data_IF_336139791414
#
_entry.id   IF_336139791414
#
_cell.length_a   1.000
_cell.length_b   1.000
_cell.length_c   1.000
_cell.angle_alpha   90.00
_cell.angle_beta   90.00
_cell.angle_gamma   90.00
#
_symmetry.space_group_name_H-M   'P 1'
#
loop_
_entity.id
_entity.type
_entity.pdbx_description
1 polymer ?
#
# COMPACT_ATOMS: atom_id res chain seq x y z
N UNK A 1 -8.21 1.61 24.99
CA UNK A 1 -7.74 1.12 23.59
C UNK A 1 -8.19 1.09 22.69
N UNK A 2 -9.29 1.78 21.50
CA UNK A 2 -10.47 1.41 20.74
C UNK A 2 -9.15 0.88 19.32
N UNK A 3 -10.00 -0.50 19.28
CA UNK A 3 -9.68 -1.20 18.04
C UNK A 3 -9.96 -0.87 16.91
N UNK A 4 -9.11 -0.19 16.26
CA UNK A 4 -9.72 0.50 14.65
C UNK A 4 -10.63 -0.47 14.08
N UNK A 5 -11.74 -0.22 13.45
CA UNK A 5 -12.55 -0.86 12.26
C UNK A 5 -11.69 -1.40 11.35
N UNK A 6 -11.36 -2.40 10.45
CA UNK A 6 -10.47 -2.76 9.69
C UNK A 6 -11.54 -3.13 8.57
N UNK A 7 -11.33 -3.92 7.70
CA UNK A 7 -11.19 -4.69 6.30
C UNK A 7 -10.33 -4.61 5.68
N UNK A 8 -10.64 -5.98 5.25
CA UNK A 8 -9.54 -6.85 3.98
C UNK A 8 -9.91 -5.64 3.09
N UNK A 9 -7.85 -5.17 2.92
CA UNK A 9 -8.11 -4.08 2.06
C UNK A 9 -7.95 -4.68 0.26
N UNK A 10 -8.48 -4.37 -0.57
CA UNK A 10 -8.28 -4.69 -2.18
C UNK A 10 -7.31 -3.81 -2.90
N UNK A 11 -6.66 -3.82 -3.79
CA UNK A 11 -5.75 -3.08 -5.12
C UNK A 11 -6.77 -1.78 -5.43
N UNK A 12 -7.92 -1.85 -5.52
CA UNK A 12 -8.64 -0.76 -5.81
C UNK A 12 -8.78 0.18 -4.15
N UNK A 13 -9.40 -0.61 -3.18
CA UNK A 13 -9.12 0.20 -2.02
C UNK A 13 -7.62 1.25 -1.48
N UNK A 14 -6.70 0.56 -2.38
CA UNK A 14 -5.40 1.46 -2.00
C UNK A 14 -4.84 2.13 -3.10
N UNK A 15 -6.08 2.46 -3.87
CA UNK A 15 -5.46 3.35 -5.33
C UNK A 15 -5.09 4.83 -4.84
N UNK A 16 -4.10 5.47 -4.89
CA UNK A 16 -3.64 6.52 -4.77
C UNK A 16 -4.15 7.65 -5.71
N UNK A 17 -5.43 8.34 -5.63
CA UNK A 17 -6.37 9.33 -6.32
C UNK A 17 -5.29 10.30 -7.06
N UNK A 18 -4.77 10.84 -5.86
CA UNK A 18 -3.59 12.08 -6.22
C UNK A 18 -2.64 11.77 -6.79
N UNK A 19 -2.26 10.24 -7.51
CA UNK A 19 -0.77 10.12 -7.93
C UNK A 19 -0.67 10.59 -9.19
N UNK A 20 1.05 10.41 -9.16
CA UNK A 20 1.74 11.05 -10.44
C UNK A 20 2.19 10.07 -11.19
N UNK A 21 2.14 10.19 -12.80
CA UNK A 21 2.48 8.76 -13.16
C UNK A 21 4.19 9.72 -13.89
N UNK A 22 4.91 9.33 -14.31
CA UNK A 22 6.38 10.29 -14.51
C UNK A 22 6.50 10.40 -15.89
N UNK A 23 4.45 10.06 -16.73
CA UNK A 23 4.71 11.24 -18.02
C UNK A 23 4.22 12.41 -17.77
N UNK A 24 3.29 12.82 -16.51
CA UNK A 24 2.91 14.10 -16.56
C UNK A 24 3.68 14.90 -15.84
N UNK A 25 3.84 16.39 -16.64
CA UNK A 25 4.00 16.91 -16.31
C UNK A 25 3.24 18.09 -15.14
N UNK A 26 3.74 18.17 -13.96
CA UNK A 26 2.99 18.51 -13.24
C UNK A 26 3.45 19.96 -12.34
N UNK A 27 3.77 21.19 -12.38
CA UNK A 27 4.16 22.29 -11.74
C UNK A 27 3.88 22.60 -10.52
N UNK A 28 3.04 21.46 -9.90
CA UNK A 28 3.17 21.36 -8.48
C UNK A 28 2.92 19.78 -8.07
N UNK A 29 3.74 19.03 -7.04
CA UNK A 29 4.20 17.60 -6.83
C UNK A 29 3.33 17.77 -5.57
N UNK A 30 1.80 17.15 -5.55
CA UNK A 30 1.28 16.78 -4.25
C UNK A 30 2.16 15.19 -3.63
N UNK A 31 2.29 15.67 -2.22
CA UNK A 31 2.44 14.19 -1.66
C UNK A 31 0.96 13.24 -2.00
N UNK A 32 1.59 12.27 -2.16
CA UNK A 32 0.52 10.95 -2.84
C UNK A 32 0.06 10.96 -1.58
N UNK A 33 -1.54 10.46 -1.34
CA UNK A 33 -2.10 10.47 0.03
C UNK A 33 -2.73 8.95 -0.04
N UNK A 34 -1.80 8.18 0.58
CA UNK A 34 -2.02 6.98 1.06
C UNK A 34 -3.26 6.71 2.24
N UNK A 35 -3.34 5.24 2.09
CA UNK A 35 -4.43 4.97 2.91
C UNK A 35 -3.87 4.19 4.63
N UNK A 36 -4.51 4.67 5.46
CA UNK A 36 -4.26 3.65 6.68
C UNK A 36 -4.24 2.57 6.79
N UNK A 37 -3.07 1.62 7.42
CA UNK A 37 -3.89 0.14 7.19
C UNK A 37 -3.02 -0.37 7.91
N UNK A 38 -3.30 -1.66 7.89
CA UNK A 38 -2.43 -2.73 8.96
C UNK A 38 -1.63 -3.55 8.07
N UNK A 39 -0.34 -3.61 7.99
CA UNK A 39 0.11 -4.93 7.51
C UNK A 39 0.99 -5.83 8.28
N UNK A 40 0.54 -6.85 8.27
CA UNK A 40 0.11 -8.47 9.68
C UNK A 40 0.42 -7.97 10.92
N UNK A 41 -0.60 -6.79 11.38
CA UNK A 41 -0.86 -6.21 12.14
C UNK A 41 0.14 -4.95 12.49
N UNK A 42 1.17 -4.62 11.49
CA UNK A 42 1.98 -3.40 12.04
C UNK A 42 1.17 -2.04 11.64
N UNK A 43 1.01 -0.98 11.78
CA UNK A 43 0.28 0.41 11.27
C UNK A 43 1.55 0.71 10.26
N UNK A 44 0.89 1.21 9.20
CA UNK A 44 1.55 1.90 8.03
C UNK A 44 0.67 2.68 7.45
N UNK A 45 0.98 3.34 6.45
CA UNK A 45 -0.17 3.99 5.26
C UNK A 45 0.73 3.13 3.99
N UNK A 46 -0.49 2.32 3.16
CA UNK A 46 -0.02 1.85 1.40
C UNK A 46 -0.41 2.52 0.85
N UNK A 47 -0.37 2.76 -0.65
CA UNK A 47 -0.98 2.87 -1.84
C UNK A 47 -0.55 2.34 -2.73
N UNK A 48 -1.27 2.24 -4.01
CA UNK A 48 -0.76 1.65 -5.44
C UNK A 48 -1.23 2.69 -6.42
N UNK A 49 -0.06 3.03 -7.27
CA UNK A 49 0.01 3.87 -7.98
C UNK A 49 1.43 3.77 -8.78
N UNK A 50 1.59 4.85 -9.27
CA UNK A 50 3.19 4.73 -10.13
C UNK A 50 3.88 5.84 -9.08
N UNK A 51 3.76 6.77 -8.60
CA UNK A 51 4.17 7.13 -7.29
C UNK A 51 5.50 8.44 -8.31
N UNK A 52 5.45 9.29 -9.29
CA UNK A 52 5.61 9.77 -9.98
C UNK A 52 7.17 8.89 -10.67
N UNK A 53 6.56 7.77 -10.72
CA UNK A 53 7.59 6.48 -12.08
C UNK A 53 6.72 6.23 -12.91
N UNK A 54 7.32 4.95 -13.84
CA UNK A 54 6.77 5.12 -15.15
C UNK A 54 5.68 3.14 -14.77
N UNK A 55 5.42 3.28 -13.72
CA UNK A 55 4.61 1.40 -13.25
C UNK A 55 4.13 1.48 -12.37
N UNK A 56 2.81 1.15 -12.48
CA UNK A 56 2.26 1.02 -11.28
C UNK A 56 3.13 -0.30 -10.02
N UNK A 57 2.58 0.49 -8.70
CA UNK A 57 3.34 -0.53 -7.85
C UNK A 57 2.54 -0.19 -6.42
N UNK A 58 2.75 -0.97 -5.28
CA UNK A 58 2.64 -0.86 -4.35
C UNK A 58 3.58 -0.55 -3.11
N UNK A 59 3.16 0.36 -2.27
CA UNK A 59 3.80 1.44 -1.77
C UNK A 59 3.09 1.51 -0.23
N UNK A 60 3.95 0.59 0.74
CA UNK A 60 4.22 0.60 2.08
C UNK A 60 5.07 1.91 3.03
N UNK A 61 4.62 2.37 3.56
CA UNK A 61 5.03 3.28 4.40
C UNK A 61 5.14 2.91 6.00
N UNK A 62 5.96 2.28 6.92
CA UNK A 62 5.36 1.84 8.40
C UNK A 62 6.04 3.24 9.02
N UNK A 63 5.13 3.42 9.98
CA UNK A 63 5.26 4.02 10.80
C UNK A 63 5.83 4.06 12.16
N UNK A 64 6.59 2.83 12.34
CA UNK A 64 8.00 2.39 12.60
C UNK A 64 8.76 1.57 11.90
N UNK A 65 9.91 1.53 11.89
CA UNK A 65 10.71 0.46 11.68
C UNK A 65 10.30 -0.89 11.21
N UNK A 66 9.74 -1.59 10.31
CA UNK A 66 9.69 -2.88 10.33
C UNK A 66 10.97 -3.81 10.37
N UNK A 67 10.99 -4.51 11.00
CA UNK A 67 12.29 -5.28 11.15
C UNK A 67 12.31 -6.15 9.84
N UNK A 68 11.66 -6.37 8.87
CA UNK A 68 11.87 -7.10 7.73
C UNK A 68 11.71 -6.10 7.00
N UNK A 69 11.42 -5.00 6.63
CA UNK A 69 11.41 -4.34 5.72
C UNK A 69 11.72 -2.22 5.65
N UNK A 70 12.32 -2.65 6.55
CA UNK A 70 12.51 -1.09 6.92
C UNK A 70 11.34 -0.03 7.70
N UNK A 71 11.65 1.06 6.80
CA UNK A 71 10.96 1.97 6.64
C UNK A 71 10.20 2.41 5.86
N UNK A 72 10.51 1.75 4.65
CA UNK A 72 9.39 1.90 3.39
C UNK A 72 9.67 0.11 2.69
N UNK A 73 8.47 -0.40 2.43
CA UNK A 73 8.39 -1.24 1.28
C UNK A 73 7.63 -0.87 -0.32
N UNK A 74 8.22 -1.07 -1.29
CA UNK A 74 8.10 -0.93 -2.72
C UNK A 74 8.01 -2.12 -4.14
N UNK A 75 7.12 -2.52 -4.81
CA UNK A 75 7.57 -3.16 -5.67
C UNK A 75 6.11 -3.26 -6.51
N UNK A 76 6.82 -3.41 -8.06
CA UNK A 76 5.67 -3.61 -8.81
C UNK A 76 5.25 -5.09 -9.28
N UNK A 77 5.65 -6.17 -8.39
CA UNK A 77 5.35 -7.32 -8.58
C UNK A 77 4.81 -7.72 -7.23
N UNK A 78 3.01 -7.27 -7.25
CA UNK A 78 1.98 -7.51 -6.57
C UNK A 78 1.08 -8.34 -6.67
N UNK A 79 0.69 -8.76 -6.38
CA UNK A 79 -1.23 -9.17 -6.79
C UNK A 79 -2.35 -10.12 -4.94
N UNK A 80 -3.09 -8.98 -5.50
CA UNK A 80 -4.25 -9.56 -4.68
C UNK A 80 -4.82 -10.64 -4.38
N UNK A 81 -4.74 -11.47 -3.41
CA UNK A 81 -5.57 -12.88 -3.63
C UNK A 81 -7.18 -12.75 -3.42
N UNK A 82 -7.05 -13.58 -4.64
CA UNK A 82 -9.27 -13.19 -4.64
C UNK A 82 -9.94 -14.14 -3.62
N UNK A 83 -9.28 -15.02 -3.71
CA UNK A 83 -9.87 -16.58 -3.03
C UNK A 83 -9.39 -16.07 -1.25
N UNK A 84 -8.51 -15.25 -1.11
CA UNK A 84 -7.97 -14.75 0.48
C UNK A 84 -8.22 -13.20 0.86
N UNK A 85 -8.94 -12.14 0.82
CA UNK A 85 -9.31 -11.32 0.97
C UNK A 85 -7.96 -10.31 1.98
N UNK A 86 -7.67 -9.17 1.42
CA UNK A 86 -6.22 -8.86 1.61
C UNK A 86 -5.37 -9.74 1.86
N UNK A 87 -5.12 -10.20 1.58
CA UNK A 87 -3.79 -11.41 1.30
C UNK A 87 -2.91 -11.03 -0.11
N UNK A 88 -2.12 -10.42 -0.28
CA UNK A 88 -1.27 -9.64 -0.72
C UNK A 88 -0.10 -10.78 -1.33
N UNK A 89 0.27 -11.42 -2.44
CA UNK A 89 1.81 -12.34 -2.78
C UNK A 89 2.30 -10.65 -3.90
N UNK A 90 3.87 -11.51 -3.39
CA UNK A 90 4.56 -10.20 -4.10
C UNK A 90 6.42 -10.81 -4.22
N UNK A 91 6.76 -9.97 -5.29
CA UNK A 91 8.18 -10.80 -5.76
C UNK A 91 7.93 -12.20 -6.23
N UNK A 92 9.02 -12.60 -6.78
CA UNK A 92 9.09 -13.87 -7.36
C UNK A 92 9.29 -15.05 -6.41
N UNK A 93 9.33 -14.96 -5.00
CA UNK A 93 9.60 -15.91 -4.18
C UNK A 93 8.29 -16.35 -2.92
N UNK A 94 7.31 -16.64 -3.45
CA UNK A 94 5.89 -17.00 -2.61
C UNK A 94 5.67 -16.11 -1.29
N UNK A 95 6.41 -14.57 -1.53
CA UNK A 95 6.13 -13.80 -0.45
C UNK A 95 4.89 -13.50 -0.29
N UNK A 96 4.14 -13.19 1.43
CA UNK A 96 2.97 -12.91 1.27
C UNK A 96 2.70 -11.99 2.22
N UNK A 97 1.69 -11.28 2.29
CA UNK A 97 1.77 -10.43 3.88
C UNK A 97 0.42 -9.86 3.53
N UNK A 98 -0.83 -9.58 4.48
CA UNK A 98 -2.03 -9.71 4.74
C UNK A 98 -2.04 -8.09 5.00
N UNK A 99 -2.75 -7.32 4.04
CA UNK A 99 -3.40 -5.54 4.51
C UNK A 99 -4.70 -5.36 5.10
N UNK A 100 -5.13 -4.94 5.82
CA UNK A 100 -5.66 -4.63 6.34
C UNK A 100 -6.04 -2.94 6.31
N UNK A 101 -7.45 -2.22 5.41
CA UNK A 101 -7.48 -1.14 5.39
C UNK A 101 -8.32 -0.48 7.07
N UNK A 102 -7.72 0.35 7.42
CA UNK A 102 -8.23 0.88 8.28
C UNK A 102 -9.42 2.03 7.96
N UNK A 103 -10.55 1.97 8.56
CA UNK A 103 -11.79 2.58 7.95
C UNK A 103 -11.64 3.95 8.91
N UNK A 104 -11.69 5.22 8.88
CA UNK A 104 -12.32 6.13 9.23
C UNK A 104 -13.65 6.41 9.47
N UNK A 105 -13.99 6.81 11.00
CA UNK A 105 -14.56 6.90 11.31
C UNK A 105 -15.74 8.27 11.14
#
# INVERSE_FOLDING_TARGET
MSIPSTKPATEQDLFVENDTHGFEEKTEIEAPKMHSVLVDGWPAKAGVGSFGAFSTRIVIKFDSPHPEYGEQFATKHFMFDESQPGLVRWGHDNATMRIQKILEQ
#
